data_IF_097353142836
#
_entry.id   IF_097353142836
#
_cell.length_a   1.000
_cell.length_b   1.000
_cell.length_c   1.000
_cell.angle_alpha   90.00
_cell.angle_beta   90.00
_cell.angle_gamma   90.00
#
_symmetry.space_group_name_H-M   'P 1'
#
loop_
_entity.id
_entity.type
_entity.pdbx_description
1 polymer ?
#
# COMPACT_ATOMS: atom_id res chain seq x y z
N UNK A 1 -11.01 1.33 -14.60
CA UNK A 1 -10.71 1.94 -13.14
C UNK A 1 -10.78 1.07 -11.94
N UNK A 2 -11.53 1.47 -10.92
CA UNK A 2 -12.04 0.50 -9.72
C UNK A 2 -11.75 -0.98 -9.38
N UNK A 3 -11.56 -1.64 -10.28
CA UNK A 3 -11.78 -3.33 -10.11
C UNK A 3 -9.98 -3.29 -10.41
N UNK A 4 -9.35 -2.48 -11.09
CA UNK A 4 -8.01 -2.78 -10.73
C UNK A 4 -7.29 -1.99 -9.09
N UNK A 5 -7.52 -0.79 -9.06
CA UNK A 5 -7.67 -0.32 -7.38
C UNK A 5 -7.88 -1.66 -6.65
N UNK A 6 -8.87 -2.07 -6.74
CA UNK A 6 -9.33 -2.92 -5.68
C UNK A 6 -8.45 -4.28 -5.92
N UNK A 7 -8.34 -4.90 -7.20
CA UNK A 7 -7.76 -6.11 -7.39
C UNK A 7 -6.39 -5.87 -6.72
N UNK A 8 -5.39 -4.80 -7.15
CA UNK A 8 -4.37 -4.29 -6.20
C UNK A 8 -4.20 -4.17 -4.68
N UNK A 9 -5.34 -3.53 -4.44
CA UNK A 9 -5.43 -3.80 -2.81
C UNK A 9 -5.60 -4.81 -2.06
N UNK A 10 -5.95 -6.07 -2.98
CA UNK A 10 -6.27 -7.57 -2.26
C UNK A 10 -5.26 -8.20 -2.39
N UNK A 11 -4.51 -7.97 -3.66
CA UNK A 11 -3.08 -8.70 -3.54
C UNK A 11 -1.63 -8.54 -3.05
N UNK A 12 -2.18 -6.70 -2.43
CA UNK A 12 -1.19 -6.30 -1.40
C UNK A 12 -1.69 -6.53 0.05
N UNK A 13 -2.75 -6.96 0.58
CA UNK A 13 -3.84 -7.22 2.10
C UNK A 13 -3.35 -8.74 2.36
N UNK A 14 -3.66 -9.27 1.42
CA UNK A 14 -2.78 -11.11 1.87
C UNK A 14 -1.79 -10.70 1.69
N UNK A 15 -0.92 -10.34 0.52
CA UNK A 15 0.59 -10.48 0.83
C UNK A 15 1.20 -10.48 2.23
N UNK A 16 0.78 -9.29 2.77
CA UNK A 16 1.74 -8.16 3.51
C UNK A 16 0.48 -8.93 4.96
N UNK A 17 -0.51 -9.85 4.98
CA UNK A 17 -1.50 -9.95 6.12
C UNK A 17 -1.76 -8.80 6.92
N UNK A 18 -2.18 -7.95 5.96
CA UNK A 18 -3.03 -6.71 6.50
C UNK A 18 -4.10 -6.86 7.00
N UNK A 19 -4.54 -6.44 8.53
CA UNK A 19 -6.11 -6.47 8.84
C UNK A 19 -6.76 -5.14 7.98
N UNK A 20 -6.41 -3.93 7.62
CA UNK A 20 -7.21 -2.99 7.09
C UNK A 20 -6.32 -2.57 5.89
N UNK A 21 -7.04 -1.79 4.58
CA UNK A 21 -6.44 -1.15 4.12
C UNK A 21 -7.02 0.52 3.80
N UNK A 22 -6.02 1.03 3.22
CA UNK A 22 -6.65 2.48 2.97
C UNK A 22 -6.09 3.14 1.52
N UNK A 23 -7.14 3.60 0.74
CA UNK A 23 -7.10 3.92 -0.62
C UNK A 23 -7.39 5.19 -1.11
N UNK A 24 -6.25 5.86 -1.07
CA UNK A 24 -6.84 7.52 -1.35
C UNK A 24 -5.70 8.10 -2.34
N UNK A 25 -6.25 9.38 -3.22
CA UNK A 25 -5.41 10.07 -3.80
C UNK A 25 -5.08 11.12 -3.52
N UNK A 26 -3.86 12.08 -3.84
CA UNK A 26 -3.26 13.41 -3.46
C UNK A 26 -2.76 14.28 -4.32
N UNK A 27 -3.03 13.74 -5.78
CA UNK A 27 -2.64 14.50 -6.74
C UNK A 27 -2.82 16.04 -6.93
N UNK A 28 -1.73 16.78 -7.47
CA UNK A 28 -1.62 18.26 -7.29
C UNK A 28 -0.81 18.87 -8.33
N UNK A 29 -1.02 20.00 -9.15
CA UNK A 29 0.08 20.34 -9.96
C UNK A 29 1.10 20.62 -9.17
N UNK A 30 1.33 21.52 -7.65
CA UNK A 30 2.04 22.04 -7.04
C UNK A 30 3.09 20.89 -6.16
N UNK A 31 2.30 19.19 -6.85
CA UNK A 31 3.29 18.29 -6.37
C UNK A 31 3.15 16.89 -7.15
N UNK A 32 3.36 15.74 -7.23
CA UNK A 32 2.78 15.01 -8.27
C UNK A 32 1.59 15.15 -8.76
N UNK A 33 1.34 15.78 -9.95
CA UNK A 33 0.44 15.98 -10.69
C UNK A 33 0.23 15.00 -11.73
N UNK A 34 0.55 13.37 -11.73
CA UNK A 34 0.13 11.88 -12.31
C UNK A 34 -0.94 11.54 -11.46
N UNK A 35 -2.15 11.26 -11.61
CA UNK A 35 -3.26 10.64 -11.20
C UNK A 35 -2.53 9.29 -10.79
N UNK A 36 -2.56 9.38 -9.34
CA UNK A 36 -1.90 8.16 -8.75
C UNK A 36 -2.69 7.62 -7.89
N UNK A 37 -3.14 6.44 -7.40
CA UNK A 37 -3.34 6.13 -5.92
C UNK A 37 -2.96 5.51 -5.21
N UNK A 38 -2.65 6.12 -3.83
CA UNK A 38 -2.09 5.11 -2.78
C UNK A 38 -2.78 4.03 -2.34
N UNK A 39 -2.60 2.74 -1.89
CA UNK A 39 -2.96 1.64 -1.59
C UNK A 39 -1.78 0.98 -0.12
N UNK A 40 -2.52 1.36 0.56
CA UNK A 40 -1.79 1.05 2.12
C UNK A 40 -2.38 0.29 2.77
N UNK A 41 -1.53 -1.09 3.41
CA UNK A 41 -1.74 -2.15 4.27
C UNK A 41 -1.34 -1.82 5.84
N UNK A 42 -2.23 -1.87 6.74
CA UNK A 42 -2.47 -1.73 7.75
C UNK A 42 -2.20 -3.31 8.66
N UNK A 43 -1.22 -3.41 9.79
CA UNK A 43 -1.01 -4.19 10.61
C UNK A 43 -2.16 -5.05 11.67
N UNK A 44 -2.66 -6.21 11.55
CA UNK A 44 -3.11 -6.26 12.83
C UNK A 44 -2.50 -6.02 14.20
N UNK A 45 -3.58 -5.92 15.18
CA UNK A 45 -2.80 -5.45 16.41
C UNK A 45 -2.45 -4.21 17.02
N UNK A 46 -2.68 -3.43 16.06
CA UNK A 46 -2.07 -1.94 16.70
C UNK A 46 -3.29 -1.30 16.34
N UNK A 47 -3.57 -0.29 17.25
CA UNK A 47 -4.91 0.37 18.08
C UNK A 47 -4.90 1.26 17.09
N UNK A 48 -6.64 1.17 17.07
CA UNK A 48 -7.02 2.27 15.63
C UNK A 48 -6.47 3.84 15.42
N UNK A 49 -6.33 4.70 16.70
CA UNK A 49 -5.80 5.50 16.99
C UNK A 49 -4.28 5.63 16.16
N UNK A 50 -3.95 4.99 16.45
CA UNK A 50 -2.10 4.96 16.20
C UNK A 50 -1.98 4.64 15.06
N UNK A 51 -3.09 4.12 14.09
CA UNK A 51 -3.41 3.66 12.59
C UNK A 51 -3.59 5.36 11.76
N UNK A 52 -4.02 5.64 12.55
CA UNK A 52 -5.17 6.70 11.82
C UNK A 52 -3.96 7.76 11.69
N UNK A 53 -3.79 8.35 10.37
CA UNK A 53 -2.90 8.99 9.84
C UNK A 53 -1.53 8.88 9.84
N UNK A 54 -0.98 7.76 11.05
CA UNK A 54 0.49 7.46 10.84
C UNK A 54 1.11 7.38 10.08
N UNK A 55 0.71 6.84 8.86
CA UNK A 55 0.96 6.27 7.07
C UNK A 55 0.86 7.41 6.22
N UNK A 56 0.53 8.60 6.84
CA UNK A 56 1.40 9.85 6.12
C UNK A 56 2.81 10.52 6.71
N UNK A 57 2.52 9.86 8.19
CA UNK A 57 4.13 10.87 9.16
C UNK A 57 5.05 10.46 8.26
N UNK A 58 5.54 11.77 8.51
CA UNK A 58 7.56 11.66 8.52
C UNK A 58 8.11 11.69 9.73
N UNK A 59 7.20 11.62 10.91
CA UNK A 59 7.69 12.08 12.47
C UNK A 59 8.96 10.42 12.76
N UNK A 60 8.23 9.26 11.77
CA UNK A 60 8.44 8.10 11.92
C UNK A 60 9.65 7.79 11.27
N UNK A 61 10.21 8.46 10.03
CA UNK A 61 11.29 8.28 8.97
C UNK A 61 10.68 7.37 7.92
N UNK A 62 11.50 6.53 6.93
CA UNK A 62 11.35 5.78 6.28
C UNK A 62 11.27 4.69 6.32
N UNK A 63 11.38 3.75 6.51
CA UNK A 63 11.78 2.42 6.60
C UNK A 63 12.58 2.31 5.30
N UNK A 64 14.03 1.81 5.90
CA UNK A 64 14.79 0.83 4.34
C UNK A 64 14.79 -0.17 4.33
N UNK A 65 14.21 -0.55 3.32
CA UNK A 65 13.87 -2.42 2.97
C UNK A 65 14.93 -2.44 2.13
N UNK A 66 16.06 -3.53 2.08
CA UNK A 66 17.11 -4.24 0.98
C UNK A 66 16.13 -4.48 0.01
N UNK A 67 16.95 -3.98 -1.34
CA UNK A 67 16.16 -3.71 -2.22
C UNK A 67 15.84 -5.82 -3.23
N UNK A 68 16.93 -6.42 -2.29
CA UNK A 68 16.35 -7.85 -2.84
C UNK A 68 15.13 -8.14 -2.09
N UNK A 69 14.73 -7.57 -0.93
CA UNK A 69 13.69 -8.33 -0.10
C UNK A 69 12.76 -6.88 -0.73
N UNK A 70 12.63 -6.18 -1.38
CA UNK A 70 11.52 -5.52 -2.20
C UNK A 70 10.81 -6.09 -3.33
N UNK A 71 12.03 -6.77 -4.51
CA UNK A 71 12.29 -7.32 -5.14
C UNK A 71 11.81 -8.63 -4.84
N UNK A 72 11.55 -9.08 -4.07
CA UNK A 72 10.71 -10.40 -3.68
C UNK A 72 9.21 -10.02 -3.38
N UNK A 73 9.02 -9.03 -2.98
CA UNK A 73 8.23 -8.74 -2.20
C UNK A 73 6.92 -8.27 -3.56
N UNK A 74 7.48 -7.59 -4.35
CA UNK A 74 6.81 -7.18 -5.38
C UNK A 74 6.52 -8.44 -6.55
N UNK A 75 7.46 -9.10 -6.59
CA UNK A 75 7.17 -10.46 -7.38
C UNK A 75 6.17 -11.18 -6.81
N UNK A 76 5.54 -11.36 -5.28
CA UNK A 76 5.04 -12.39 -4.38
C UNK A 76 3.31 -11.66 -5.03
N UNK A 77 3.66 -10.13 -4.65
CA UNK A 77 2.34 -8.99 -5.08
C UNK A 77 1.60 -9.40 -6.57
N UNK A 78 2.95 -9.28 -7.21
CA UNK A 78 2.68 -9.32 -9.02
C UNK A 78 1.88 -10.56 -9.76
N UNK A 79 2.26 -11.76 -8.95
CA UNK A 79 1.69 -13.00 -8.65
C UNK A 79 0.08 -13.16 -8.14
N UNK A 80 -0.32 -12.62 -7.50
CA UNK A 80 -1.40 -12.82 -7.13
C UNK A 80 -2.28 -11.62 -8.21
N UNK A 81 -1.63 -10.37 -8.34
CA UNK A 81 -3.02 -9.78 -9.31
C UNK A 81 -2.86 -11.04 -10.61
N UNK A 82 -2.53 -11.63 -10.85
CA UNK A 82 -2.46 -12.30 -12.04
C UNK A 82 -3.29 -13.46 -11.90
N UNK A 83 -3.44 -14.21 -10.75
CA UNK A 83 -3.75 -14.89 -10.24
C UNK A 83 -5.23 -14.95 -10.21
N UNK A 84 -5.75 -13.70 -10.17
CA UNK A 84 -7.38 -13.64 -9.74
C UNK A 84 -7.55 -12.69 -11.18
N UNK A 85 -7.05 -13.07 -12.40
CA UNK A 85 -7.86 -12.51 -13.26
C UNK A 85 -8.94 -13.01 -14.44
#
# INVERSE_FOLDING_TARGET
MQRLVYRVSEAVREEVGAERMYVFTFGSNEGNSHTHWHVVPLPPGVPYEDQQDAWTSWSKGVLEIPQDEMASLAARIGRRIRDEA
#
